data_IF_822899257467
#
_entry.id   IF_822899257467
#
_cell.length_a   1.000
_cell.length_b   1.000
_cell.length_c   1.000
_cell.angle_alpha   90.00
_cell.angle_beta   90.00
_cell.angle_gamma   90.00
#
_symmetry.space_group_name_H-M   'P 1'
#
loop_
_entity.id
_entity.type
_entity.pdbx_description
1 polymer ?
#
# COMPACT_ATOMS: atom_id res chain seq x y z
N UNK A 1 -0.72 -8.76 -11.47
CA UNK A 1 -2.04 -8.67 -10.96
C UNK A 1 -2.48 -7.67 -10.21
N UNK A 2 -3.20 -7.17 -10.71
CA UNK A 2 -3.10 -5.43 -10.45
C UNK A 2 -4.90 -5.86 -9.27
N UNK A 3 -5.46 -6.28 -9.29
CA UNK A 3 -6.34 -7.20 -8.47
C UNK A 3 -5.90 -7.44 -7.38
N UNK A 4 -4.60 -6.88 -6.64
CA UNK A 4 -4.21 -7.49 -5.22
C UNK A 4 -3.11 -7.19 -4.98
N UNK A 5 -3.41 -6.59 -3.01
CA UNK A 5 -2.08 -5.61 -2.86
C UNK A 5 -1.42 -6.21 -1.92
N UNK A 6 -0.07 -6.14 -2.16
CA UNK A 6 0.51 -6.93 -0.83
C UNK A 6 0.93 -6.00 0.42
N UNK A 7 0.75 -5.98 1.43
CA UNK A 7 1.30 -5.28 2.66
C UNK A 7 2.61 -5.63 3.43
N UNK A 8 4.10 -4.89 3.65
CA UNK A 8 4.50 -5.35 4.48
C UNK A 8 5.14 -4.00 5.55
N UNK A 9 6.38 -4.40 6.57
CA UNK A 9 7.23 -3.81 7.19
C UNK A 9 8.05 -4.22 7.42
N UNK A 10 9.15 -3.34 8.07
CA UNK A 10 10.42 -3.89 8.57
C UNK A 10 10.97 -3.00 10.45
N UNK A 11 11.20 -3.72 11.21
CA UNK A 11 12.53 -3.61 11.75
C UNK A 11 13.51 -3.93 12.41
N UNK A 12 14.22 -3.33 12.36
CA UNK A 12 15.87 -3.50 12.49
C UNK A 12 16.20 -4.36 11.24
N UNK A 13 15.95 -3.99 9.93
CA UNK A 13 16.51 -5.08 8.81
C UNK A 13 15.77 -6.38 8.55
N UNK A 14 15.01 -6.61 9.96
CA UNK A 14 13.77 -8.06 9.00
C UNK A 14 12.34 -7.55 9.46
N UNK A 15 12.38 -8.76 8.38
CA UNK A 15 10.77 -8.16 7.85
C UNK A 15 9.79 -9.03 9.02
N UNK A 16 8.22 -8.12 9.33
CA UNK A 16 7.34 -8.40 10.02
C UNK A 16 6.65 -9.48 9.18
N UNK A 17 5.31 -9.42 9.81
CA UNK A 17 4.17 -10.48 8.69
C UNK A 17 3.91 -9.17 7.49
N UNK A 18 3.52 -9.85 6.75
CA UNK A 18 2.82 -9.23 5.78
C UNK A 18 1.81 -9.86 5.14
N UNK A 19 1.12 -9.73 3.96
CA UNK A 19 -0.49 -10.33 3.72
C UNK A 19 -0.45 -9.79 2.14
N UNK A 20 -1.12 -10.82 1.44
CA UNK A 20 -1.45 -10.89 -0.02
C UNK A 20 -2.83 -10.45 0.37
N UNK A 21 -3.55 -9.38 -0.30
CA UNK A 21 -5.22 -9.34 -0.32
C UNK A 21 -5.60 -8.89 -1.91
N UNK A 22 -6.76 -9.91 -2.15
CA UNK A 22 -7.63 -9.44 -3.00
C UNK A 22 -8.35 -8.25 -2.97
N UNK A 23 -8.41 -7.55 -4.50
CA UNK A 23 -8.99 -6.14 -4.26
C UNK A 23 -10.49 -6.33 -5.05
N UNK A 24 -11.67 -6.18 -4.46
CA UNK A 24 -12.49 -6.06 -5.40
C UNK A 24 -13.07 -5.32 -6.77
N UNK A 25 -11.74 -4.88 -7.20
CA UNK A 25 -11.75 -4.33 -8.30
C UNK A 25 -9.90 -4.35 -9.07
N UNK A 26 -9.98 -3.88 -10.33
CA UNK A 26 -8.08 -3.94 -10.64
C UNK A 26 -8.07 -2.45 -10.35
N UNK A 27 -7.16 -1.84 -9.51
CA UNK A 27 -6.06 -1.17 -9.20
C UNK A 27 -5.54 -0.15 -10.29
N UNK A 28 -5.28 -1.03 -11.46
CA UNK A 28 -4.63 -0.47 -12.96
C UNK A 28 -6.09 0.86 -13.60
N UNK A 29 -7.18 0.38 -12.99
CA UNK A 29 -8.53 1.34 -13.77
C UNK A 29 -8.42 2.80 -13.42
N UNK A 30 -8.41 3.23 -12.47
CA UNK A 30 -8.53 4.34 -11.95
C UNK A 30 -7.17 4.65 -10.44
N UNK A 31 -7.55 5.48 -10.58
CA UNK A 31 -6.36 5.98 -9.03
C UNK A 31 -7.49 5.56 -7.90
N UNK A 32 -6.71 4.74 -6.73
CA UNK A 32 -7.58 4.05 -5.46
C UNK A 32 -6.70 4.62 -4.28
N UNK A 33 -7.72 5.07 -3.16
CA UNK A 33 -6.99 5.77 -2.05
C UNK A 33 -6.18 4.43 -1.32
N UNK A 34 -4.78 4.38 -0.96
CA UNK A 34 -4.50 3.25 0.04
C UNK A 34 -3.74 4.68 1.18
N UNK A 35 -4.13 3.91 1.85
CA UNK A 35 -3.45 4.38 3.64
C UNK A 35 -2.79 3.44 4.62
N UNK A 36 -1.76 3.81 5.41
CA UNK A 36 -1.77 2.89 6.88
C UNK A 36 -1.77 3.83 8.07
N UNK A 37 -2.37 3.78 8.68
CA UNK A 37 -2.14 4.10 9.82
C UNK A 37 -1.02 3.17 11.04
N UNK A 38 0.42 4.32 11.33
CA UNK A 38 1.17 3.73 12.10
C UNK A 38 1.26 4.24 13.36
N UNK A 39 1.37 3.10 14.36
CA UNK A 39 1.58 3.82 15.92
C UNK A 39 2.62 2.45 16.40
N UNK A 40 2.77 2.94 17.94
CA UNK A 40 3.55 2.59 18.36
C UNK A 40 3.40 0.78 18.79
N UNK A 41 2.17 0.55 18.64
CA UNK A 41 1.08 -0.66 19.33
C UNK A 41 1.11 -1.32 17.56
N UNK A 42 0.81 -0.69 16.66
CA UNK A 42 0.24 -1.62 15.19
C UNK A 42 0.35 -0.38 14.00
N UNK A 43 0.23 -1.53 12.80
CA UNK A 43 0.23 -0.26 11.98
C UNK A 43 -1.27 -1.11 11.28
N UNK A 44 -2.13 -0.51 10.60
CA UNK A 44 -3.13 -0.66 9.98
C UNK A 44 -3.23 -0.38 8.62
N UNK A 45 -3.44 -1.21 7.47
CA UNK A 45 -3.61 -0.99 6.31
C UNK A 45 -5.14 -0.46 5.99
N UNK A 46 -5.62 0.33 5.27
CA UNK A 46 -6.45 1.07 4.54
C UNK A 46 -7.15 0.57 3.21
N UNK A 47 -7.71 0.37 2.39
CA UNK A 47 -8.17 0.58 1.05
C UNK A 47 -9.80 1.55 1.12
N UNK A 48 -9.75 2.57 0.49
CA UNK A 48 -10.81 3.34 0.42
C UNK A 48 -11.38 3.79 1.28
N UNK A 49 -10.49 3.82 2.40
CA UNK A 49 -11.17 4.27 4.02
C UNK A 49 -11.51 3.22 4.87
N UNK A 50 -11.39 1.93 4.02
CA UNK A 50 -12.00 0.90 5.00
C UNK A 50 -10.97 0.04 5.77
N UNK A 51 -10.66 -0.35 6.87
CA UNK A 51 -9.45 -1.23 7.33
C UNK A 51 -9.63 -2.46 7.01
N UNK A 52 -8.49 -3.26 6.41
CA UNK A 52 -8.26 -4.77 5.43
C UNK A 52 -7.68 -5.12 6.22
N UNK A 53 -6.42 -4.81 6.93
CA UNK A 53 -5.23 -5.47 7.71
C UNK A 53 -4.98 -4.72 9.27
N UNK A 54 -4.78 -5.15 9.72
CA UNK A 54 -3.81 -5.08 10.73
C UNK A 54 -3.15 -5.73 11.29
N UNK A 55 -1.63 -5.35 12.03
CA UNK A 55 -0.67 -6.18 12.23
C UNK A 55 -1.06 -7.55 13.44
N UNK A 56 -0.40 -7.87 13.95
CA UNK A 56 -1.34 -9.35 14.94
C UNK A 56 -0.86 -8.35 16.04
N UNK A 57 -1.78 -8.88 17.51
CA UNK A 57 -1.99 -8.26 18.69
C UNK A 57 -0.78 -8.37 19.01
N UNK A 58 0.19 -7.60 19.83
CA UNK A 58 1.42 -7.75 20.55
C UNK A 58 2.79 -7.54 19.70
N UNK A 59 2.47 -7.34 18.47
CA UNK A 59 3.69 -7.42 17.52
C UNK A 59 4.81 -6.32 18.10
N UNK A 60 6.38 -7.45 18.21
CA UNK A 60 7.38 -6.66 18.60
C UNK A 60 7.93 -6.20 17.40
N UNK A 61 7.57 -6.31 16.15
CA UNK A 61 8.11 -6.04 14.91
C UNK A 61 7.67 -4.78 14.24
N UNK A 62 6.89 -3.81 14.93
CA UNK A 62 6.20 -2.67 14.98
C UNK A 62 7.98 -1.68 14.48
N UNK A 63 7.86 -1.12 13.33
CA UNK A 63 9.00 0.02 13.53
C UNK A 63 8.71 1.40 14.57
N UNK A 64 10.45 2.15 14.94
CA UNK A 64 9.79 2.97 15.41
C UNK A 64 10.96 4.28 14.87
N UNK A 65 11.71 3.83 13.86
CA UNK A 65 12.33 4.83 13.35
C UNK A 65 11.81 5.74 12.14
N UNK A 66 11.83 6.71 12.34
CA UNK A 66 11.00 8.05 11.51
C UNK A 66 11.87 7.49 10.45
N UNK A 67 10.74 7.73 9.05
CA UNK A 67 11.31 7.17 7.65
C UNK A 67 10.84 8.41 6.68
N UNK A 68 11.40 8.68 5.84
CA UNK A 68 11.07 9.33 4.27
C UNK A 68 9.89 8.46 3.75
N UNK A 69 9.02 9.04 3.02
CA UNK A 69 7.67 8.32 2.56
C UNK A 69 8.64 8.51 0.55
N UNK A 70 8.42 7.14 0.42
CA UNK A 70 9.01 6.74 -1.16
C UNK A 70 7.87 6.22 -1.87
N UNK A 71 8.28 6.33 -3.22
CA UNK A 71 7.34 6.12 -4.12
C UNK A 71 7.89 5.33 -5.55
N UNK A 72 7.95 4.15 -5.79
CA UNK A 72 8.94 3.90 -7.01
C UNK A 72 8.00 2.91 -7.75
N UNK A 73 8.36 3.29 -9.56
CA UNK A 73 8.07 1.87 -10.67
C UNK A 73 8.99 1.27 -10.71
N UNK A 74 8.96 -0.08 -10.79
CA UNK A 74 10.30 -1.33 -11.06
C UNK A 74 10.24 -2.39 -11.30
N UNK A 75 11.07 -3.01 -11.97
CA UNK A 75 11.28 -4.10 -12.10
C UNK A 75 11.57 -4.82 -11.98
N UNK A 76 10.85 -6.60 -11.29
CA UNK A 76 11.81 -7.52 -11.04
C UNK A 76 13.19 -8.26 -11.94
N UNK A 77 14.06 -8.35 -11.38
CA UNK A 77 14.71 -9.54 -11.95
C UNK A 77 14.31 -10.91 -11.87
N UNK A 78 14.61 -11.81 -13.02
CA UNK A 78 14.54 -13.15 -13.31
C UNK A 78 13.71 -14.01 -11.86
N UNK A 79 15.25 -13.66 -10.89
CA UNK A 79 14.72 -14.98 -9.50
C UNK A 79 13.02 -14.55 -8.43
N UNK A 80 13.12 -12.99 -8.68
CA UNK A 80 11.59 -12.71 -7.81
C UNK A 80 10.46 -12.63 -8.98
N UNK A 81 10.34 -12.76 -10.48
CA UNK A 81 9.14 -13.29 -11.29
C UNK A 81 8.12 -13.69 -10.36
N UNK A 82 8.47 -14.47 -9.60
CA UNK A 82 7.26 -15.65 -8.75
C UNK A 82 6.25 -14.16 -7.83
N UNK A 83 7.17 -13.14 -7.28
CA UNK A 83 6.50 -12.62 -6.62
C UNK A 83 6.22 -10.85 -7.80
N UNK A 84 6.90 -10.62 -8.65
CA UNK A 84 6.76 -9.21 -9.58
C UNK A 84 5.74 -9.33 -11.15
N UNK A 85 6.06 -10.75 -11.31
CA UNK A 85 5.65 -11.27 -12.21
C UNK A 85 6.58 -10.62 -13.43
N UNK A 86 6.00 -11.46 -14.43
CA UNK A 86 7.02 -11.64 -15.76
C UNK A 86 6.98 -10.31 -16.56
N UNK A 87 7.94 -9.22 -17.11
CA UNK A 87 7.76 -8.10 -17.55
C UNK A 87 7.99 -8.77 -18.78
N UNK A 88 7.03 -8.28 -20.31
CA UNK A 88 6.89 -8.40 -21.22
C UNK A 88 7.30 -7.23 -22.38
N UNK A 89 7.69 -5.69 -21.50
CA UNK A 89 8.24 -4.32 -22.28
C UNK A 89 7.93 -4.56 -23.51
N UNK A 90 6.55 -4.93 -23.99
CA UNK A 90 6.17 -4.65 -25.32
C UNK A 90 5.17 -2.99 -25.37
N UNK A 91 5.34 -2.35 -24.14
CA UNK A 91 4.67 -1.09 -23.97
C UNK A 91 5.21 -0.63 -22.50
N UNK A 92 5.12 0.72 -22.68
CA UNK A 92 5.66 1.36 -21.42
C UNK A 92 4.29 1.47 -20.32
N UNK A 93 5.16 1.30 -18.91
CA UNK A 93 4.41 0.96 -17.95
C UNK A 93 4.57 2.17 -16.91
N UNK A 94 4.09 2.22 -16.39
CA UNK A 94 3.78 3.42 -14.85
C UNK A 94 3.04 3.13 -14.01
N UNK A 95 3.12 4.52 -12.45
CA UNK A 95 2.68 4.67 -11.85
C UNK A 95 1.79 5.50 -11.91
N UNK A 96 1.27 6.22 -11.16
CA UNK A 96 0.73 7.34 -11.14
C UNK A 96 -0.31 7.38 -9.76
N UNK A 97 0.28 8.69 -9.24
CA UNK A 97 0.09 9.37 -7.98
C UNK A 97 -0.26 10.67 -8.18
N UNK A 98 -1.61 10.93 -7.61
CA UNK A 98 -2.43 11.82 -7.78
C UNK A 98 -2.44 12.53 -6.20
N UNK A 99 -1.86 12.25 -5.41
CA UNK A 99 -1.94 12.67 -4.13
C UNK A 99 -1.19 12.06 -3.15
N UNK A 100 -0.25 12.50 -2.02
CA UNK A 100 0.33 12.06 -1.30
C UNK A 100 0.13 13.00 -0.09
N UNK A 101 -0.22 12.51 1.83
CA UNK A 101 -0.99 12.82 2.45
C UNK A 101 -0.05 12.26 3.75
N UNK A 102 0.24 13.29 4.68
CA UNK A 102 0.66 12.66 5.96
C UNK A 102 0.20 13.62 6.86
N UNK A 103 -0.60 12.82 7.93
CA UNK A 103 -0.81 13.39 9.28
C UNK A 103 -0.06 12.99 10.52
N UNK A 104 0.93 13.80 11.13
CA UNK A 104 1.44 12.99 12.44
C UNK A 104 0.31 12.94 13.70
N UNK A 105 0.32 11.84 14.12
CA UNK A 105 -0.43 10.70 15.23
C UNK A 105 -0.67 11.86 16.09
N UNK A 106 -1.84 12.26 16.53
CA UNK A 106 -2.65 12.82 17.44
C UNK A 106 -2.93 14.86 16.65
N UNK A 107 -2.30 14.85 15.52
CA UNK A 107 -2.26 16.23 14.93
C UNK A 107 -3.36 15.70 13.89
N UNK A 108 -3.84 17.08 13.41
CA UNK A 108 -4.86 17.46 12.56
C UNK A 108 -4.33 17.73 11.22
N UNK A 109 -5.30 17.34 10.38
CA UNK A 109 -4.48 18.12 8.51
C UNK A 109 -5.52 17.52 7.70
N UNK A 110 -5.06 18.31 6.70
CA UNK A 110 -5.79 17.26 5.25
C UNK A 110 -5.15 16.48 4.77
N UNK A 111 -6.03 14.74 4.52
CA UNK A 111 -5.73 13.99 3.85
C UNK A 111 -6.29 13.78 2.70
N UNK A 112 -5.40 13.23 1.47
CA UNK A 112 -5.73 12.92 -0.12
C UNK A 112 -7.54 12.45 0.48
N UNK A 113 -7.68 11.50 1.42
CA UNK A 113 -9.28 11.00 1.47
C UNK A 113 -10.12 11.97 1.70
N UNK A 114 -9.72 13.72 2.24
CA UNK A 114 -10.59 14.48 2.23
C UNK A 114 -11.53 14.40 1.14
N UNK A 115 -10.95 14.34 -0.24
CA UNK A 115 -11.50 14.61 -1.00
C UNK A 115 -11.42 13.29 -2.22
N UNK A 116 -11.59 12.38 -1.53
CA UNK A 116 -11.49 11.31 -2.69
C UNK A 116 -13.03 10.68 -2.68
N UNK A 117 -13.37 10.32 -3.90
CA UNK A 117 -14.46 9.68 -4.15
C UNK A 117 -13.74 8.15 -4.38
N UNK A 118 -14.51 7.19 -4.40
CA UNK A 118 -14.37 5.64 -4.96
C UNK A 118 -14.71 5.99 -5.84
N UNK A 119 -13.99 5.29 -7.36
CA UNK A 119 -14.58 5.21 -8.94
C UNK A 119 -15.46 4.01 -8.81
N UNK A 120 -16.55 4.55 -9.29
CA UNK A 120 -17.36 3.37 -9.58
C UNK A 120 -16.64 2.18 -10.18
N UNK A 121 -16.55 1.34 -9.10
CA UNK A 121 -16.55 -0.18 -9.88
C UNK A 121 -17.31 -0.80 -10.61
N UNK A 122 -17.49 -0.48 -12.14
CA UNK A 122 -18.12 -1.09 -13.17
C UNK A 122 -17.90 -2.86 -12.67
N UNK A 123 -19.15 -3.36 -12.25
CA UNK A 123 -18.64 -4.94 -11.96
C UNK A 123 -18.74 -5.73 -13.50
N UNK A 124 -17.69 -6.49 -13.50
CA UNK A 124 -17.79 -7.10 -14.97
C UNK A 124 -18.78 -7.81 -15.19
#
# INVERSE_FOLDING_TARGET
DTTKVHFNYFRNGKRGAFEDFDLPFDAADADRLYAFEWTPERITWFVEGEPIYSTPAGDTGIPAAPGKIMMSAWVGKPFIEGWTGKANFTSGTGAHYSCVSFVPMGGTGPSCGDNYTPPVVLSP
#
